data_IF_742602653149
#
_entry.id   IF_742602653149
#
_cell.length_a   1.000
_cell.length_b   1.000
_cell.length_c   1.000
_cell.angle_alpha   90.00
_cell.angle_beta   90.00
_cell.angle_gamma   90.00
#
_symmetry.space_group_name_H-M   'P 1'
#
loop_
_entity.id
_entity.type
_entity.pdbx_description
1 polymer ?
#
# COMPACT_ATOMS: atom_id res chain seq x y z
N UNK A 1 -14.45 -4.67 -5.28
CA UNK A 1 -13.56 -4.13 -4.64
C UNK A 1 -13.00 -2.92 -5.87
N UNK A 2 -13.08 -2.83 -7.16
CA UNK A 2 -12.76 -2.20 -8.31
C UNK A 2 -12.79 -0.56 -7.65
N UNK A 3 -14.42 -0.26 -7.37
CA UNK A 3 -14.79 1.26 -7.02
C UNK A 3 -13.35 1.52 -5.57
N UNK A 4 -13.39 0.65 -4.75
CA UNK A 4 -12.27 1.09 -3.59
C UNK A 4 -10.67 0.91 -3.70
N UNK A 5 -10.26 1.08 -4.86
CA UNK A 5 -9.13 0.67 -5.66
C UNK A 5 -8.18 1.86 -5.42
N UNK A 6 -8.56 2.98 -6.25
CA UNK A 6 -7.91 4.41 -5.76
C UNK A 6 -7.87 4.38 -4.17
N UNK A 7 -8.39 4.03 -3.56
CA UNK A 7 -7.71 4.38 -2.13
C UNK A 7 -6.94 3.31 -1.56
N UNK A 8 -6.75 2.19 -1.95
CA UNK A 8 -5.79 1.18 -1.36
C UNK A 8 -4.81 1.70 -2.12
N UNK A 9 -4.53 2.26 -3.88
CA UNK A 9 -3.00 2.87 -4.57
C UNK A 9 -2.83 4.27 -3.94
N UNK A 10 -3.75 4.97 -2.81
CA UNK A 10 -2.94 6.23 -2.36
C UNK A 10 -1.92 5.66 -1.28
N UNK A 11 -1.40 7.00 -1.92
CA UNK A 11 -0.02 7.36 -0.58
C UNK A 11 -0.10 8.22 0.64
N UNK A 12 -1.53 7.95 1.26
CA UNK A 12 -1.84 8.52 2.50
C UNK A 12 -2.47 7.93 3.55
N UNK A 13 -1.78 7.64 4.60
CA UNK A 13 -2.02 7.03 6.08
C UNK A 13 -3.35 6.79 6.19
N UNK A 14 -4.01 8.65 5.87
CA UNK A 14 -5.46 9.23 6.38
C UNK A 14 -6.21 8.19 5.43
N UNK A 15 -6.11 8.18 4.62
CA UNK A 15 -6.63 7.49 3.83
C UNK A 15 -6.83 5.94 3.43
N UNK A 16 -5.98 5.21 3.76
CA UNK A 16 -5.62 3.58 4.30
C UNK A 16 -6.75 3.68 5.72
N UNK A 17 -6.79 4.82 6.46
CA UNK A 17 -7.54 4.63 8.13
C UNK A 17 -9.05 4.67 7.50
N UNK A 18 -9.50 5.24 6.26
CA UNK A 18 -11.04 5.05 5.60
C UNK A 18 -10.92 3.68 4.93
N UNK A 19 -10.23 3.36 4.12
CA UNK A 19 -10.05 2.26 3.11
C UNK A 19 -10.29 0.87 3.89
N UNK A 20 -9.62 0.82 4.95
CA UNK A 20 -9.60 -0.72 5.48
C UNK A 20 -11.03 -0.96 5.79
N UNK A 21 -12.12 -0.62 6.94
CA UNK A 21 -13.39 -0.39 6.99
C UNK A 21 -14.26 -0.59 5.96
N UNK A 22 -13.96 -0.25 4.30
CA UNK A 22 -14.66 0.04 3.57
C UNK A 22 -14.59 -1.20 2.71
N UNK A 23 -13.54 -2.13 2.68
CA UNK A 23 -13.11 -3.11 2.22
C UNK A 23 -12.87 -4.56 3.18
N UNK A 24 -13.20 -4.09 4.47
CA UNK A 24 -13.34 -5.05 5.26
C UNK A 24 -14.85 -5.71 5.11
N UNK A 25 -15.81 -4.71 5.07
CA UNK A 25 -17.16 -4.81 5.37
C UNK A 25 -17.99 -5.06 3.32
N UNK A 26 -17.34 -4.73 2.88
CA UNK A 26 -18.14 -4.39 1.25
C UNK A 26 -16.97 -5.44 0.52
N UNK A 27 -15.81 -6.43 0.76
CA UNK A 27 -15.28 -6.73 -0.58
C UNK A 27 -15.06 -8.07 0.18
N UNK A 28 -14.32 -9.13 -0.68
CA UNK A 28 -14.30 -10.23 -0.18
C UNK A 28 -12.97 -10.25 0.64
N UNK A 29 -12.88 -11.24 1.58
CA UNK A 29 -11.92 -11.31 2.28
C UNK A 29 -10.24 -11.12 1.93
N UNK A 30 -10.27 -12.02 0.46
CA UNK A 30 -9.32 -11.63 -0.04
C UNK A 30 -8.54 -10.00 -0.67
N UNK A 31 -9.46 -9.41 -0.82
CA UNK A 31 -9.48 -7.84 -1.36
C UNK A 31 -9.36 -6.91 0.05
N UNK A 32 -9.57 -7.52 1.43
CA UNK A 32 -9.27 -7.45 1.93
C UNK A 32 -8.01 -7.37 2.82
N UNK A 33 -7.69 -8.20 2.24
CA UNK A 33 -6.14 -9.25 2.86
C UNK A 33 -5.37 -8.75 2.14
N UNK A 34 -5.66 -7.95 0.86
CA UNK A 34 -4.79 -7.43 0.27
C UNK A 34 -4.81 -5.52 0.61
N UNK A 35 -5.94 -5.38 1.02
CA UNK A 35 -5.99 -3.53 1.82
C UNK A 35 -5.14 -3.77 2.61
N UNK A 36 -5.08 -4.57 3.19
CA UNK A 36 -4.18 -4.54 4.54
C UNK A 36 -2.79 -4.39 4.32
N UNK A 37 -2.31 -5.46 3.55
CA UNK A 37 -0.89 -5.52 3.21
C UNK A 37 -0.63 -4.13 2.45
N UNK A 38 -1.40 -2.95 1.61
CA UNK A 38 -1.11 -2.23 1.07
C UNK A 38 -0.59 -0.87 2.37
N UNK A 39 -1.57 -1.01 3.28
CA UNK A 39 -1.82 0.13 4.55
C UNK A 39 -0.36 -0.55 5.12
N UNK A 40 0.01 -1.89 5.62
CA UNK A 40 1.34 -2.10 6.28
C UNK A 40 2.68 -0.97 5.49
N UNK A 41 2.50 -1.24 4.38
CA UNK A 41 3.65 -0.43 3.35
C UNK A 41 3.50 1.34 3.39
N UNK A 42 2.42 1.77 3.42
CA UNK A 42 1.45 2.91 3.75
C UNK A 42 2.35 3.38 4.99
N UNK A 43 1.74 2.56 6.04
CA UNK A 43 1.97 2.89 7.98
C UNK A 43 4.00 2.68 7.97
N UNK A 44 4.36 2.05 7.40
CA UNK A 44 6.09 2.00 7.86
C UNK A 44 6.87 2.79 6.87
N UNK A 45 6.25 3.13 5.53
CA UNK A 45 7.42 3.83 4.82
C UNK A 45 6.88 5.41 4.27
N UNK A 46 5.38 5.49 4.79
CA UNK A 46 4.57 6.36 4.13
C UNK A 46 3.83 6.83 2.60
N UNK A 47 4.71 6.17 2.01
CA UNK A 47 4.75 5.75 0.19
C UNK A 47 5.39 4.62 0.25
N UNK A 48 4.71 4.51 -1.65
CA UNK A 48 5.03 3.15 -1.96
C UNK A 48 6.55 2.98 -2.71
N UNK A 49 7.71 2.23 -2.17
CA UNK A 49 8.70 2.12 -2.15
C UNK A 49 9.17 2.11 -3.88
N UNK A 50 8.72 0.63 -4.58
CA UNK A 50 8.38 0.41 -5.74
C UNK A 50 8.41 1.74 -6.36
N UNK A 51 7.72 2.68 -6.07
CA UNK A 51 7.08 3.60 -7.34
C UNK A 51 8.48 5.06 -7.05
N UNK A 52 9.23 4.80 -6.22
CA UNK A 52 9.98 5.96 -5.98
C UNK A 52 10.97 6.03 -7.05
N UNK A 53 11.32 5.24 -7.98
CA UNK A 53 12.20 5.26 -9.46
C UNK A 53 12.20 6.08 -10.39
N UNK A 54 10.44 5.69 -10.73
CA UNK A 54 9.58 6.31 -11.84
C UNK A 54 9.10 7.67 -11.42
N UNK A 55 9.16 8.38 -9.96
CA UNK A 55 8.85 9.44 -9.50
C UNK A 55 10.15 10.29 -8.67
N UNK A 56 11.29 9.71 -9.77
CA UNK A 56 12.84 10.46 -9.24
C UNK A 56 12.62 10.92 -7.86
N UNK A 57 12.53 9.74 -7.05
CA UNK A 57 12.58 9.51 -5.66
C UNK A 57 14.07 8.73 -5.04
N UNK A 58 14.61 9.02 -4.24
CA UNK A 58 15.77 8.50 -3.61
C UNK A 58 15.40 7.09 -3.08
N UNK A 59 15.64 5.87 -2.48
CA UNK A 59 15.13 5.08 -1.68
C UNK A 59 15.96 4.92 -0.45
N UNK A 60 15.90 5.00 0.65
CA UNK A 60 16.00 4.72 2.03
C UNK A 60 16.61 3.52 2.29
N UNK A 61 18.02 3.36 2.85
CA UNK A 61 18.61 1.87 2.72
C UNK A 61 17.50 0.91 3.70
N UNK A 62 16.63 1.26 4.31
CA UNK A 62 15.19 0.35 4.69
C UNK A 62 14.39 -0.07 3.64
N UNK A 63 14.29 1.00 2.71
CA UNK A 63 13.36 0.82 1.62
C UNK A 63 14.18 -0.14 0.46
N UNK A 64 15.46 -0.25 0.12
CA UNK A 64 16.05 -0.45 -0.42
C UNK A 64 16.13 -2.20 -0.04
N UNK A 65 16.51 -2.67 1.24
CA UNK A 65 16.61 -3.94 2.01
C UNK A 65 14.96 -4.43 1.66
N UNK A 66 13.93 -3.80 1.73
CA UNK A 66 12.20 -3.62 1.71
C UNK A 66 12.00 -4.42 0.13
N UNK A 67 12.71 -3.73 -1.06
CA UNK A 67 12.55 -4.00 -2.26
C UNK A 67 13.02 -4.97 -2.96
N UNK A 68 13.87 -5.64 -1.65
CA UNK A 68 14.55 -7.33 -2.22
C UNK A 68 13.69 -8.29 -1.47
N UNK A 69 12.34 -8.08 -0.58
CA UNK A 69 11.45 -9.28 -0.26
C UNK A 69 10.42 -9.50 -1.20
N UNK A 70 9.72 -10.84 -1.23
CA UNK A 70 8.55 -10.62 -1.40
C UNK A 70 7.47 -9.75 -1.12
N UNK A 71 6.42 -9.34 -2.03
CA UNK A 71 5.44 -8.46 -1.66
C UNK A 71 5.85 -6.97 -1.50
N UNK A 72 7.02 -6.63 -1.68
CA UNK A 72 7.23 -5.30 -2.07
C UNK A 72 7.10 -4.40 -3.41
N UNK A 73 5.76 -5.03 -4.00
CA UNK A 73 5.50 -4.60 -4.99
C UNK A 73 3.69 -5.86 -5.31
N UNK A 74 2.82 -4.79 -5.85
CA UNK A 74 1.84 -5.04 -6.16
C UNK A 74 1.36 -4.41 -7.28
#
# INVERSE_FOLDING_TARGET
AFLYMPYMHSESAAIHRVAEPLFRERTTVESHGFALRHKAIIDRFGRYPHRNAILGRQNTPEEEAFLKEPGSSF
#
